data_IF_131527930539
#
_entry.id   IF_131527930539
#
_cell.length_a   1.000
_cell.length_b   1.000
_cell.length_c   1.000
_cell.angle_alpha   90.00
_cell.angle_beta   90.00
_cell.angle_gamma   90.00
#
_symmetry.space_group_name_H-M   'P 1'
#
loop_
_entity.id
_entity.type
_entity.pdbx_description
1 polymer ?
#
# COMPACT_ATOMS: atom_id res chain seq x y z
N UNK A 1 -13.32 -14.96 1.11
CA UNK A 1 -12.21 -15.01 1.19
C UNK A 1 -10.47 -15.21 0.93
N UNK A 2 -10.04 -15.37 0.46
CA UNK A 2 -8.63 -15.78 0.50
C UNK A 2 -7.65 -14.73 1.54
N UNK A 3 -8.28 -13.41 1.80
CA UNK A 3 -7.39 -12.48 2.01
C UNK A 3 -6.97 -12.88 3.73
N UNK A 4 -8.14 -13.39 4.45
CA UNK A 4 -7.44 -13.70 5.99
C UNK A 4 -7.05 -14.94 6.06
N UNK A 5 -6.32 -16.24 5.00
CA UNK A 5 -5.72 -17.00 5.03
C UNK A 5 -4.37 -16.16 4.56
N UNK A 6 -4.51 -15.17 3.63
CA UNK A 6 -2.66 -14.75 3.21
C UNK A 6 -2.40 -13.77 4.83
N UNK A 7 -3.32 -13.15 5.33
CA UNK A 7 -2.89 -12.10 6.16
C UNK A 7 -2.57 -12.97 7.65
N UNK A 8 -3.14 -14.30 8.07
CA UNK A 8 -2.57 -15.26 8.45
C UNK A 8 -1.19 -15.95 8.15
N UNK A 9 -1.09 -15.62 7.02
CA UNK A 9 0.41 -16.54 6.59
C UNK A 9 1.29 -15.23 7.07
N UNK A 10 1.16 -14.28 6.35
CA UNK A 10 1.97 -12.80 6.74
C UNK A 10 2.26 -12.53 8.29
N UNK A 11 1.15 -12.72 9.04
CA UNK A 11 1.76 -12.56 10.29
C UNK A 11 2.68 -13.92 10.87
N UNK A 12 2.14 -15.53 10.80
CA UNK A 12 3.19 -16.23 11.17
C UNK A 12 4.63 -16.71 10.24
N UNK A 13 4.58 -15.60 9.11
CA UNK A 13 5.60 -16.06 8.34
C UNK A 13 6.59 -14.61 8.79
N UNK A 14 6.36 -13.49 9.64
CA UNK A 14 6.62 -12.40 10.34
C UNK A 14 7.25 -12.40 11.77
N UNK A 15 6.65 -13.84 12.00
CA UNK A 15 6.97 -14.07 13.34
C UNK A 15 8.29 -14.39 14.73
N UNK A 16 9.01 -14.56 13.42
CA UNK A 16 10.21 -14.96 13.98
C UNK A 16 11.14 -13.82 13.74
N UNK A 17 10.96 -12.49 12.95
CA UNK A 17 11.79 -11.35 13.16
C UNK A 17 10.82 -10.66 14.23
N UNK A 18 9.73 -10.66 14.58
CA UNK A 18 9.20 -9.74 15.77
C UNK A 18 9.45 -10.46 16.97
N UNK A 19 9.73 -11.61 17.21
CA UNK A 19 10.18 -12.27 17.89
C UNK A 19 11.83 -11.87 18.87
N UNK A 20 12.82 -11.78 16.87
CA UNK A 20 14.00 -11.44 17.41
C UNK A 20 14.51 -10.20 18.19
N UNK A 21 13.21 -9.01 17.35
CA UNK A 21 13.61 -7.32 17.67
C UNK A 21 12.21 -6.86 18.08
N UNK A 22 11.41 -7.29 18.85
CA UNK A 22 9.96 -7.10 19.43
C UNK A 22 9.61 -5.64 19.47
N UNK A 23 11.13 -4.72 20.11
CA UNK A 23 10.42 -3.37 19.87
C UNK A 23 10.48 -2.15 18.63
N UNK A 24 11.16 -3.48 17.63
CA UNK A 24 11.37 -2.71 16.38
C UNK A 24 9.73 -3.26 15.32
N UNK A 25 9.38 -1.96 14.95
CA UNK A 25 8.28 -2.04 14.25
C UNK A 25 8.86 -2.81 13.01
N UNK A 26 8.03 -3.71 11.88
CA UNK A 26 8.27 -4.24 11.09
C UNK A 26 7.39 -3.37 10.03
N UNK A 27 8.39 -2.76 8.86
CA UNK A 27 8.11 -1.37 7.84
C UNK A 27 7.91 -2.34 6.99
N UNK A 28 6.64 -1.91 5.98
CA UNK A 28 6.45 -2.23 4.77
C UNK A 28 5.94 -0.87 3.90
N UNK A 29 5.68 -1.27 2.44
CA UNK A 29 5.59 -0.59 1.03
C UNK A 29 4.44 -0.83 0.76
N UNK A 30 3.62 -0.54 0.09
CA UNK A 30 2.99 -0.71 -1.12
C UNK A 30 3.48 -0.11 -2.57
N UNK A 31 3.56 -0.61 -3.29
CA UNK A 31 3.80 0.06 -4.61
C UNK A 31 2.83 0.03 -5.80
N UNK A 32 2.63 0.90 -6.42
CA UNK A 32 1.79 1.27 -7.50
C UNK A 32 2.68 2.22 -8.60
N UNK A 33 2.64 1.25 -10.04
CA UNK A 33 3.40 1.50 -11.01
C UNK A 33 2.48 1.77 -12.15
N UNK A 34 2.27 2.76 -13.17
CA UNK A 34 1.39 3.23 -13.82
C UNK A 34 2.16 3.44 -15.04
N UNK A 35 1.82 3.00 -16.39
CA UNK A 35 2.34 3.38 -17.58
C UNK A 35 1.69 3.67 -18.54
N UNK A 36 1.68 5.17 -19.35
CA UNK A 36 1.06 5.22 -20.32
C UNK A 36 1.42 5.67 -21.21
N UNK A 37 1.25 5.11 -22.79
CA UNK A 37 1.48 4.84 -23.99
C UNK A 37 0.84 5.69 -24.98
N UNK A 38 1.26 6.68 -25.80
CA UNK A 38 0.49 7.55 -26.61
C UNK A 38 -0.26 6.44 -27.98
N UNK A 39 0.76 6.00 -28.21
CA UNK A 39 0.22 4.51 -29.44
C UNK A 39 1.34 3.35 -29.00
N UNK A 40 0.53 2.38 -29.61
CA UNK A 40 1.21 1.11 -29.23
C UNK A 40 2.71 0.72 -29.51
N UNK A 41 3.63 1.55 -30.59
CA UNK A 41 4.82 1.75 -30.04
C UNK A 41 5.64 2.95 -30.13
N UNK A 42 5.01 3.36 -28.78
CA UNK A 42 5.47 4.52 -28.42
C UNK A 42 7.11 4.19 -27.37
N UNK A 43 8.10 4.96 -27.35
CA UNK A 43 9.54 4.28 -27.59
C UNK A 43 9.69 4.75 -26.04
N UNK A 44 8.47 5.93 -25.90
CA UNK A 44 8.79 6.50 -24.62
C UNK A 44 7.90 6.86 -23.65
N UNK A 45 7.16 5.83 -23.04
CA UNK A 45 5.90 5.87 -22.11
C UNK A 45 6.14 6.40 -21.11
N UNK A 46 5.05 7.32 -20.93
CA UNK A 46 5.09 8.15 -19.47
C UNK A 46 4.84 6.96 -18.20
N UNK A 47 5.75 6.94 -17.35
CA UNK A 47 5.89 6.42 -16.45
C UNK A 47 5.70 6.95 -15.00
N UNK A 48 4.48 6.66 -14.24
CA UNK A 48 4.41 7.11 -13.11
C UNK A 48 4.45 6.24 -11.82
N UNK A 49 4.80 6.67 -10.58
CA UNK A 49 5.01 6.02 -9.31
C UNK A 49 4.40 6.07 -7.72
N UNK A 50 3.60 5.56 -7.43
CA UNK A 50 2.96 5.80 -5.79
C UNK A 50 3.79 4.78 -4.99
N UNK A 51 4.20 5.31 -3.61
CA UNK A 51 5.03 4.47 -2.59
C UNK A 51 4.20 5.01 -1.32
N UNK A 52 3.87 4.26 -0.41
CA UNK A 52 2.50 4.05 0.36
C UNK A 52 3.59 3.06 1.83
N UNK A 53 3.89 4.20 2.71
CA UNK A 53 5.14 3.49 3.56
C UNK A 53 4.09 3.26 5.06
N UNK A 54 4.68 2.51 5.41
CA UNK A 54 3.93 1.68 6.88
C UNK A 54 4.49 0.67 7.41
N UNK A 55 3.44 0.39 8.57
CA UNK A 55 4.32 -0.68 9.55
C UNK A 55 3.10 -2.13 9.24
N UNK A 56 3.62 -3.09 9.82
CA UNK A 56 3.37 -4.48 9.47
C UNK A 56 2.51 -5.11 10.50
N UNK A 57 1.33 -4.76 10.90
CA UNK A 57 1.08 -5.09 12.48
C UNK A 57 0.96 -6.68 12.51
N UNK A 58 0.56 -7.02 13.72
CA UNK A 58 0.58 -8.53 14.09
C UNK A 58 -1.15 -9.03 14.21
N UNK A 59 -1.64 -7.79 14.26
CA UNK A 59 -3.63 -8.16 14.57
C UNK A 59 -4.09 -7.47 13.70
N UNK A 60 -5.00 -8.12 12.73
CA UNK A 60 -6.05 -7.37 12.06
C UNK A 60 -6.46 -6.04 12.64
N UNK A 61 -6.74 -4.68 12.10
CA UNK A 61 -7.41 -3.33 12.34
C UNK A 61 -8.13 -2.84 11.25
N UNK A 62 -9.77 -3.05 11.97
CA UNK A 62 -10.71 -2.91 10.31
C UNK A 62 -10.72 -3.44 9.79
N UNK A 63 -12.54 -3.25 9.56
CA UNK A 63 -13.20 -4.24 8.54
C UNK A 63 -13.20 -3.55 6.82
N UNK A 64 -13.00 -2.56 6.67
CA UNK A 64 -12.81 -1.99 5.12
C UNK A 64 -11.48 -2.37 4.48
N UNK A 65 -11.46 -2.18 2.85
CA UNK A 65 -10.42 -2.56 2.10
C UNK A 65 -10.51 -3.71 1.55
N UNK A 66 -9.06 -4.22 1.52
CA UNK A 66 -9.23 -5.90 1.15
C UNK A 66 -7.14 -6.03 1.37
N UNK A 67 -7.30 -7.28 0.79
CA UNK A 67 -5.67 -7.87 0.76
C UNK A 67 -5.24 -7.78 2.03
N UNK A 68 -4.08 -6.94 2.32
CA UNK A 68 -3.10 -6.60 3.38
C UNK A 68 -3.78 -5.53 4.13
N UNK A 69 -5.10 -4.53 4.28
CA UNK A 69 -5.11 -3.24 4.39
C UNK A 69 -5.28 -3.57 5.44
N UNK A 70 -5.78 -4.72 6.53
CA UNK A 70 -5.83 -4.70 7.71
C UNK A 70 -4.88 -4.82 8.94
N UNK A 71 -3.34 -5.24 8.39
CA UNK A 71 -2.43 -5.37 8.34
C UNK A 71 -1.68 -4.08 8.57
N UNK A 72 -1.72 -3.03 7.83
CA UNK A 72 -1.05 -1.94 7.16
C UNK A 72 -1.32 -0.85 8.30
N UNK A 73 -0.49 -0.42 8.83
CA UNK A 73 -0.74 0.41 10.05
C UNK A 73 -0.07 2.09 9.35
N UNK A 74 -0.45 2.90 9.90
CA UNK A 74 -0.09 4.08 9.68
C UNK A 74 0.07 4.97 10.99
N UNK A 75 1.74 5.15 11.70
CA UNK A 75 1.33 5.76 13.04
C UNK A 75 1.34 7.17 13.11
N UNK A 76 1.29 8.15 11.91
CA UNK A 76 1.22 9.53 11.91
C UNK A 76 -0.69 10.03 11.91
N UNK A 77 -1.31 8.59 11.01
CA UNK A 77 -2.66 8.85 11.32
C UNK A 77 -3.90 8.08 12.82
N UNK A 78 -2.67 7.23 12.82
CA UNK A 78 -3.01 6.94 14.20
C UNK A 78 -4.57 5.48 13.46
N UNK A 79 -4.54 4.65 12.50
CA UNK A 79 -5.47 3.99 11.65
C UNK A 79 -4.23 2.98 10.77
N UNK A 80 -5.55 2.03 10.10
CA UNK A 80 -4.86 1.33 9.52
C UNK A 80 -5.27 1.46 8.19
N UNK A 81 -4.92 0.71 7.27
CA UNK A 81 -5.10 1.26 5.53
C UNK A 81 -7.41 0.77 5.64
N UNK A 82 -7.39 -0.63 6.31
CA UNK A 82 -8.67 -1.10 6.66
C UNK A 82 -9.54 -0.03 7.01
N UNK A 83 -9.04 1.11 8.25
CA UNK A 83 -10.13 2.13 8.27
C UNK A 83 -9.97 2.97 8.17
N UNK A 84 -9.34 3.65 6.93
CA UNK A 84 -9.60 4.40 6.54
C UNK A 84 -10.68 4.94 5.08
N UNK A 85 -10.98 6.09 5.14
CA UNK A 85 -12.39 6.12 4.30
C UNK A 85 -11.82 6.24 2.69
N UNK A 86 -12.65 6.05 1.64
CA UNK A 86 -12.23 5.85 0.49
C UNK A 86 -11.77 7.24 -0.10
N UNK A 87 -12.12 8.22 0.70
CA UNK A 87 -11.31 9.36 -0.12
C UNK A 87 -10.54 9.68 0.46
N UNK A 88 -10.21 9.31 1.77
CA UNK A 88 -8.45 9.47 2.74
C UNK A 88 -7.71 8.74 1.54
N UNK A 89 -7.73 7.38 1.29
CA UNK A 89 -7.32 6.17 0.86
C UNK A 89 -7.01 6.54 -0.81
N UNK A 90 -7.69 7.24 -1.40
CA UNK A 90 -7.63 7.72 -2.54
C UNK A 90 -6.65 9.12 -2.64
N UNK A 91 -6.04 9.44 -1.71
CA UNK A 91 -5.31 10.36 -1.29
C UNK A 91 -4.16 10.29 -1.46
N UNK A 92 -3.77 9.17 -0.42
CA UNK A 92 -2.30 9.11 0.11
C UNK A 92 -1.98 7.87 -0.13
N UNK A 93 -2.90 6.94 -0.93
CA UNK A 93 -2.62 5.63 -1.30
C UNK A 93 -1.29 5.81 -2.53
N UNK A 94 -0.69 4.52 -2.61
CA UNK A 94 0.37 4.64 -3.50
C UNK A 94 -0.12 4.52 -5.00
N UNK A 95 -0.93 3.80 -5.33
CA UNK A 95 -2.53 4.12 -6.83
C UNK A 95 -2.88 5.17 -6.59
N UNK A 96 -3.41 6.16 -5.16
CA UNK A 96 -3.59 7.96 -5.99
C UNK A 96 -2.48 8.83 -6.20
N UNK A 97 -1.31 8.04 -5.42
CA UNK A 97 -0.25 9.18 -5.52
C UNK A 97 0.86 8.44 -7.12
N UNK A 98 0.32 7.52 -7.98
CA UNK A 98 0.65 6.91 -9.09
C UNK A 98 -0.32 8.24 -10.13
N UNK A 99 -1.54 7.97 -9.87
CA UNK A 99 -2.08 8.85 -10.76
C UNK A 99 -2.08 9.94 -10.67
N UNK A 100 -1.94 10.62 -9.70
CA UNK A 100 -1.62 12.35 -9.52
C UNK A 100 -0.16 12.62 -10.29
N UNK A 101 0.94 11.59 -9.72
CA UNK A 101 1.83 11.97 -10.83
C UNK A 101 2.53 11.65 -12.31
N UNK A 102 1.41 10.59 -12.76
CA UNK A 102 0.88 10.36 -14.05
C UNK A 102 -0.27 11.87 -14.54
N UNK A 103 -1.24 12.33 -13.97
CA UNK A 103 -1.38 13.17 -14.79
C UNK A 103 -0.57 14.66 -14.61
N UNK A 104 0.36 14.89 -13.88
CA UNK A 104 1.14 15.79 -13.78
C UNK A 104 2.39 15.85 -14.87
N UNK A 105 2.92 13.96 -15.44
CA UNK A 105 3.50 14.67 -16.43
C UNK A 105 2.87 14.71 -17.96
N UNK A 106 1.75 14.25 -17.69
CA UNK A 106 0.90 14.75 -19.43
C UNK A 106 1.15 16.38 -19.70
N UNK A 107 1.59 16.58 -20.79
CA UNK A 107 1.14 17.58 -21.54
C UNK A 107 0.26 18.18 -21.95
N UNK A 108 -0.81 19.40 -21.05
CA UNK A 108 -1.66 19.84 -21.34
C UNK A 108 -1.76 21.24 -22.39
#
# INVERSE_FOLDING_TARGET
>A
GNDSKNNAKLIADLQPIRAAEPDIPIKGMFVCVLAMVRHADDPLPIVAQGLWHGEILDTPHGDGGFGYDPLFWFPDLQASAASLSAADKNSISHRGQAIQQLLAQLPL
#
